data_IF_063825217015
#
_entry.id   IF_063825217015
#
_cell.length_a   1.000
_cell.length_b   1.000
_cell.length_c   1.000
_cell.angle_alpha   90.00
_cell.angle_beta   90.00
_cell.angle_gamma   90.00
#
_symmetry.space_group_name_H-M   'P 1'
#
loop_
_entity.id
_entity.type
_entity.pdbx_description
1 polymer ?
#
# COMPACT_ATOMS: atom_id res chain seq x y z
N UNK A 1 -28.58 6.77 8.37
CA UNK A 1 -29.11 6.67 7.46
C UNK A 1 -28.64 4.84 6.76
N UNK A 2 -29.96 4.13 5.93
CA UNK A 2 -29.75 3.17 5.55
C UNK A 2 -29.05 3.38 4.33
N UNK A 3 -28.20 2.46 4.09
CA UNK A 3 -27.67 2.23 2.97
C UNK A 3 -28.73 1.19 1.98
N UNK A 4 -29.33 1.63 0.80
CA UNK A 4 -29.80 0.55 0.17
C UNK A 4 -28.80 0.52 -1.56
N UNK A 5 -28.25 -0.49 -1.16
CA UNK A 5 -27.35 -0.92 -2.36
C UNK A 5 -27.57 -1.67 -3.20
N UNK A 6 -27.61 -1.64 -4.64
CA UNK A 6 -28.15 -2.84 -5.59
C UNK A 6 -27.22 -3.35 -5.59
N UNK A 7 -27.03 -3.95 -6.94
CA UNK A 7 -26.17 -5.08 -7.53
C UNK A 7 -24.47 -4.74 -7.52
N UNK A 8 -23.54 -4.83 -6.67
CA UNK A 8 -22.14 -4.15 -6.96
C UNK A 8 -21.26 -5.25 -7.33
N UNK A 9 -19.91 -5.26 -8.03
CA UNK A 9 -19.10 -5.92 -8.04
C UNK A 9 -17.58 -4.73 -8.24
N UNK A 10 -17.25 -5.60 -6.92
CA UNK A 10 -15.89 -5.04 -6.35
C UNK A 10 -14.79 -5.57 -7.04
N UNK A 11 -13.92 -5.54 -8.46
CA UNK A 11 -13.09 -6.43 -8.73
C UNK A 11 -11.54 -6.17 -7.97
N UNK A 12 -11.08 -5.06 -7.47
CA UNK A 12 -10.15 -5.32 -6.37
C UNK A 12 -10.16 -3.95 -5.63
N UNK A 13 -9.58 -4.07 -4.46
CA UNK A 13 -9.22 -2.80 -3.22
C UNK A 13 -7.65 -2.56 -2.89
N UNK A 14 -7.00 -2.19 -3.62
CA UNK A 14 -5.61 -2.23 -3.46
C UNK A 14 -5.26 -1.80 -1.97
N UNK A 15 -6.00 -1.26 -1.00
CA UNK A 15 -5.72 -0.13 0.15
C UNK A 15 -6.98 0.46 0.61
N UNK A 16 -7.03 0.85 1.50
CA UNK A 16 -8.46 1.83 1.96
C UNK A 16 -9.57 0.76 2.88
N UNK A 17 -10.69 1.96 2.78
CA UNK A 17 -12.08 0.85 3.05
C UNK A 17 -13.10 1.32 1.69
N UNK A 18 -14.03 0.15 1.65
CA UNK A 18 -15.14 0.43 0.74
C UNK A 18 -16.18 0.97 1.65
N UNK A 19 -16.96 1.93 2.05
CA UNK A 19 -18.15 1.79 2.73
C UNK A 19 -19.43 2.33 1.88
N UNK A 20 -20.68 1.43 2.49
CA UNK A 20 -22.14 2.17 2.01
C UNK A 20 -22.56 2.40 3.17
N UNK A 21 -23.49 3.48 3.30
CA UNK A 21 -24.21 4.31 4.30
C UNK A 21 -23.16 4.80 4.84
N UNK A 22 -24.22 5.19 5.71
CA UNK A 22 -23.10 6.79 7.04
C UNK A 22 -22.13 5.62 7.53
N UNK A 23 -21.44 6.86 8.00
CA UNK A 23 -20.26 6.80 8.70
C UNK A 23 -20.07 7.81 9.69
N UNK A 24 -19.46 7.88 11.29
CA UNK A 24 -19.19 9.04 11.67
C UNK A 24 -17.51 9.46 11.88
N UNK A 25 -16.62 8.24 11.46
CA UNK A 25 -15.10 8.58 10.94
C UNK A 25 -14.97 7.69 9.99
N UNK A 26 -13.92 7.38 9.21
CA UNK A 26 -13.15 6.80 8.61
C UNK A 26 -11.89 7.12 8.17
N UNK A 27 -10.49 6.14 8.75
CA UNK A 27 -9.32 7.12 8.51
C UNK A 27 -8.50 5.54 8.72
N UNK A 28 -8.67 5.37 7.28
CA UNK A 28 -7.60 4.47 7.00
C UNK A 28 -6.20 5.02 6.61
N UNK A 29 -5.29 3.89 7.14
CA UNK A 29 -3.96 4.02 7.49
C UNK A 29 -2.87 2.97 6.92
N UNK A 30 -2.06 3.77 5.94
CA UNK A 30 -0.99 2.94 5.94
C UNK A 30 0.28 3.49 5.98
N UNK A 31 0.89 2.67 6.29
CA UNK A 31 2.53 3.07 6.01
C UNK A 31 3.25 1.90 5.42
N UNK A 32 4.55 2.07 4.27
CA UNK A 32 5.22 1.28 3.90
C UNK A 32 6.69 1.79 3.75
N UNK A 33 7.80 0.78 3.89
CA UNK A 33 9.23 1.14 3.22
C UNK A 33 9.65 0.23 2.51
N UNK A 34 9.70 0.19 1.26
CA UNK A 34 10.44 -0.43 0.90
C UNK A 34 11.68 -0.41 0.17
N UNK A 35 12.53 -0.90 0.22
CA UNK A 35 13.59 -1.48 -0.12
C UNK A 35 13.77 -1.93 -1.18
N UNK A 36 14.27 -1.58 -2.78
CA UNK A 36 13.93 -1.98 -3.62
C UNK A 36 15.51 -2.10 -4.68
N UNK A 37 15.91 -3.47 -4.83
CA UNK A 37 17.40 -3.64 -5.60
C UNK A 37 17.66 -3.46 -6.95
N UNK A 38 18.62 -3.82 -7.82
CA UNK A 38 18.60 -3.98 -9.07
C UNK A 38 17.79 -5.04 -9.47
N UNK A 39 16.96 -4.61 -10.81
CA UNK A 39 15.69 -5.35 -11.29
C UNK A 39 14.83 -5.66 -9.98
N UNK A 40 14.02 -4.91 -9.12
CA UNK A 40 13.28 -5.12 -8.59
C UNK A 40 12.16 -4.07 -9.00
N UNK A 41 10.86 -4.59 -8.59
CA UNK A 41 9.27 -3.67 -8.96
C UNK A 41 8.82 -4.37 -10.55
N UNK A 42 9.78 -5.53 -11.10
CA UNK A 42 9.24 -5.66 -12.11
C UNK A 42 7.84 -6.38 -12.44
N UNK A 43 7.05 -5.81 -13.07
CA UNK A 43 5.39 -6.29 -13.46
C UNK A 43 5.06 -6.57 -14.98
N UNK A 44 4.82 -7.70 -15.15
CA UNK A 44 4.37 -7.78 -16.65
C UNK A 44 4.88 -9.55 -17.32
N UNK A 45 4.04 -10.17 -18.20
CA UNK A 45 4.26 -10.77 -19.60
C UNK A 45 5.89 -11.53 -19.65
N UNK A 46 6.25 -10.80 -20.14
CA UNK A 46 7.90 -10.92 -20.32
C UNK A 46 8.64 -10.44 -20.03
N UNK A 47 9.86 -10.50 -19.10
CA UNK A 47 10.71 -9.38 -18.26
C UNK A 47 12.34 -9.90 -18.50
N UNK A 48 13.37 -9.35 -19.05
CA UNK A 48 14.83 -9.69 -19.34
C UNK A 48 15.39 -8.38 -18.35
N UNK A 49 15.84 -8.95 -17.15
CA UNK A 49 16.36 -7.76 -16.43
C UNK A 49 17.88 -7.98 -16.19
N UNK A 50 18.63 -7.64 -17.16
CA UNK A 50 20.40 -7.66 -17.33
C UNK A 50 20.92 -7.33 -15.86
N UNK A 51 20.76 -7.44 -14.78
CA UNK A 51 21.54 -6.60 -13.83
C UNK A 51 23.18 -7.08 -13.09
N UNK A 52 23.88 -6.08 -13.14
CA UNK A 52 25.16 -6.37 -13.07
C UNK A 52 25.99 -6.03 -11.21
N UNK A 53 25.59 -5.29 -10.71
CA UNK A 53 26.48 -5.28 -8.76
C UNK A 53 24.79 -4.43 -8.48
N UNK A 54 24.82 -4.91 -7.46
CA UNK A 54 23.28 -4.49 -6.61
C UNK A 54 24.07 -3.98 -5.40
N UNK A 55 23.94 -3.30 -4.90
CA UNK A 55 24.55 -2.80 -3.36
C UNK A 55 23.18 -1.78 -3.09
N UNK A 56 22.11 -2.65 -1.91
CA UNK A 56 21.06 -1.91 -0.82
C UNK A 56 21.71 -2.00 0.20
N UNK A 57 22.70 -0.85 0.42
CA UNK A 57 23.13 -0.01 2.06
C UNK A 57 22.23 0.28 2.68
N UNK A 58 21.46 -0.18 3.13
CA UNK A 58 20.41 1.13 3.69
C UNK A 58 20.85 0.88 5.37
N UNK A 59 21.46 2.30 5.51
CA UNK A 59 21.58 2.36 7.21
C UNK A 59 20.05 2.53 8.03
N UNK A 60 19.52 2.16 8.58
CA UNK A 60 18.42 2.35 8.77
C UNK A 60 18.88 2.72 10.51
N UNK A 61 18.78 4.07 10.85
CA UNK A 61 19.19 4.73 12.27
C UNK A 61 18.29 5.23 13.06
N UNK A 62 17.19 5.25 12.75
CA UNK A 62 15.61 5.93 12.96
C UNK A 62 15.28 5.13 14.41
N UNK A 63 14.94 5.77 15.82
CA UNK A 63 14.53 5.68 16.61
C UNK A 63 13.01 5.28 16.75
N UNK A 64 11.91 5.87 15.64
CA UNK A 64 11.03 5.33 15.29
C UNK A 64 10.66 5.46 13.94
N UNK A 65 10.21 4.10 13.17
CA UNK A 65 9.82 4.12 11.64
C UNK A 65 8.64 3.60 11.60
N UNK A 66 8.01 4.49 10.54
CA UNK A 66 6.63 4.01 10.11
C UNK A 66 5.68 4.31 11.14
N UNK A 67 5.59 5.51 12.18
CA UNK A 67 4.67 5.61 13.30
C UNK A 67 3.37 5.95 12.69
N UNK A 68 2.44 5.11 12.69
CA UNK A 68 0.91 5.71 12.75
C UNK A 68 -0.01 6.30 13.81
N UNK A 69 0.45 7.50 13.77
CA UNK A 69 -0.62 8.57 15.01
C UNK A 69 -1.58 8.92 14.36
N UNK A 70 -2.61 9.24 15.61
CA UNK A 70 -3.74 9.81 15.74
C UNK A 70 -5.34 9.53 14.67
N UNK A 71 -5.81 9.44 15.47
CA UNK A 71 -7.45 8.53 14.94
C UNK A 71 -8.30 10.01 15.30
N UNK A 72 -8.71 10.81 14.34
CA UNK A 72 -9.68 11.88 14.33
C UNK A 72 -10.43 11.76 12.69
#
# INVERSE_FOLDING_TARGET
MPAIVGPVQIITVSGGVVQFGDTFFISPKSASKTISGSGAGNTGGFILTNNAISANNTLDTNLVDQPISGNN
#
